data_IF_085102919709
#
_entry.id   IF_085102919709
#
_cell.length_a   1.000
_cell.length_b   1.000
_cell.length_c   1.000
_cell.angle_alpha   90.00
_cell.angle_beta   90.00
_cell.angle_gamma   90.00
#
_symmetry.space_group_name_H-M   'P 1'
#
loop_
_entity.id
_entity.type
_entity.pdbx_description
1 polymer ?
#
# COMPACT_ATOMS: atom_id res chain seq x y z
N UNK A 1 3.10 -17.69 1.10
CA UNK A 1 2.48 -16.11 0.28
C UNK A 1 3.07 -15.46 -0.91
N UNK A 2 2.60 -15.34 -1.54
CA UNK A 2 3.14 -14.28 -3.17
C UNK A 2 4.24 -13.85 -2.82
N UNK A 3 5.37 -14.01 -3.72
CA UNK A 3 6.64 -14.14 -3.47
C UNK A 3 6.72 -11.97 -3.89
N UNK A 4 7.03 -11.34 -3.34
CA UNK A 4 7.34 -9.97 -3.40
C UNK A 4 9.00 -9.90 -4.50
N UNK A 5 8.62 -8.76 -5.93
CA UNK A 5 9.89 -8.19 -6.19
C UNK A 5 10.12 -7.34 -6.08
N UNK A 6 11.77 -7.00 -4.98
CA UNK A 6 12.01 -5.53 -5.08
C UNK A 6 12.46 -4.90 -5.98
N UNK A 7 12.79 -5.62 -7.24
CA UNK A 7 13.23 -4.59 -7.76
C UNK A 7 12.42 -4.13 -8.90
N UNK A 8 11.54 -4.69 -8.79
CA UNK A 8 10.16 -4.13 -9.49
C UNK A 8 9.42 -3.21 -9.08
N UNK A 9 9.38 -3.54 -8.05
CA UNK A 9 8.88 -2.92 -6.77
C UNK A 9 9.39 -1.41 -6.73
N UNK A 10 10.62 -1.17 -6.84
CA UNK A 10 11.66 0.16 -6.96
C UNK A 10 11.65 0.84 -8.11
N UNK A 11 11.15 0.45 -9.31
CA UNK A 11 11.46 1.23 -10.35
C UNK A 11 10.39 2.41 -10.67
N UNK A 12 9.55 2.35 -9.37
CA UNK A 12 8.83 3.59 -9.57
C UNK A 12 8.58 3.84 -7.89
N UNK A 13 9.90 3.64 -7.54
CA UNK A 13 10.29 4.69 -6.32
C UNK A 13 9.87 5.56 -5.58
N UNK A 14 10.18 6.51 -6.23
CA UNK A 14 9.94 8.12 -5.86
C UNK A 14 8.50 8.47 -5.77
N UNK A 15 7.76 8.05 -6.79
CA UNK A 15 5.79 8.03 -6.70
C UNK A 15 5.14 7.14 -5.69
N UNK A 16 5.43 6.01 -5.23
CA UNK A 16 5.71 5.11 -4.27
C UNK A 16 5.78 5.46 -2.63
N UNK A 17 7.00 6.02 -2.58
CA UNK A 17 7.40 7.34 -1.34
C UNK A 17 6.35 8.38 -1.03
N UNK A 18 6.40 8.89 -2.24
CA UNK A 18 5.32 10.15 -2.13
C UNK A 18 4.03 10.03 -1.18
N UNK A 19 3.69 8.95 -1.18
CA UNK A 19 2.47 8.89 -0.42
C UNK A 19 2.84 9.01 1.33
N UNK A 20 4.29 8.18 1.86
CA UNK A 20 4.52 7.99 2.56
C UNK A 20 5.34 9.28 3.52
N UNK A 21 5.79 10.14 2.68
CA UNK A 21 6.20 11.51 3.04
C UNK A 21 4.71 12.61 3.02
N UNK A 22 4.32 12.61 1.93
CA UNK A 22 3.03 13.64 2.78
C UNK A 22 1.60 12.77 3.70
N UNK A 23 1.65 10.97 4.09
CA UNK A 23 1.35 11.26 5.69
C UNK A 23 2.06 11.37 6.54
N UNK A 24 3.70 11.17 6.92
CA UNK A 24 4.35 11.47 7.74
C UNK A 24 4.23 12.86 7.94
N UNK A 25 4.00 13.85 6.58
CA UNK A 25 4.35 15.54 7.10
C UNK A 25 2.80 15.64 8.25
N UNK A 26 1.72 14.83 7.80
CA UNK A 26 0.49 15.31 9.11
C UNK A 26 0.41 14.88 10.46
N UNK A 27 1.77 14.17 10.61
CA UNK A 27 1.74 13.62 11.90
C UNK A 27 2.70 14.19 13.17
N UNK A 28 2.20 14.84 14.05
CA UNK A 28 2.69 16.50 15.03
C UNK A 28 3.68 15.10 15.63
N UNK A 29 4.40 16.39 16.23
CA UNK A 29 5.07 16.12 17.43
C UNK A 29 6.30 14.84 17.14
N UNK A 30 7.16 14.56 18.42
CA UNK A 30 8.27 13.77 18.20
C UNK A 30 7.77 12.19 18.64
N UNK A 31 7.46 11.42 18.12
CA UNK A 31 6.96 9.81 18.74
C UNK A 31 8.86 9.29 18.92
N UNK A 32 8.51 8.62 19.88
CA UNK A 32 9.97 8.28 20.38
C UNK A 32 10.00 6.67 19.79
N UNK A 33 9.01 6.01 19.87
CA UNK A 33 8.82 4.50 19.87
C UNK A 33 7.68 4.02 18.35
N UNK A 34 8.38 3.94 17.07
CA UNK A 34 7.76 3.86 15.68
C UNK A 34 7.57 2.11 15.13
N UNK A 35 6.55 1.79 14.90
CA UNK A 35 6.62 0.92 13.97
C UNK A 35 6.12 1.27 12.43
N UNK A 36 6.93 0.87 11.50
CA UNK A 36 6.63 1.19 10.21
C UNK A 36 6.24 -0.39 9.77
N UNK A 37 4.71 -0.72 10.00
CA UNK A 37 4.00 -1.48 9.36
C UNK A 37 3.50 -2.01 8.15
N UNK A 38 4.95 -3.20 7.36
CA UNK A 38 4.88 -3.64 6.07
C UNK A 38 5.72 -2.38 5.57
N UNK A 39 6.90 -2.19 6.20
CA UNK A 39 8.15 -1.85 5.71
C UNK A 39 8.27 -1.43 4.19
N UNK A 40 8.25 -3.00 3.43
CA UNK A 40 8.79 -3.42 2.19
C UNK A 40 10.54 -2.80 2.67
N UNK A 41 10.84 -3.08 1.15
CA UNK A 41 12.27 -3.11 1.09
C UNK A 41 13.09 -1.67 2.00
N UNK A 42 11.80 -1.18 2.55
CA UNK A 42 12.79 0.33 3.61
C UNK A 42 12.12 1.93 3.50
N UNK A 43 11.31 1.57 2.51
CA UNK A 43 11.14 2.86 1.60
C UNK A 43 10.80 3.99 2.59
N UNK A 44 9.48 3.61 2.94
CA UNK A 44 8.64 4.35 4.05
C UNK A 44 9.51 4.52 5.36
N UNK A 45 10.18 3.80 5.80
CA UNK A 45 11.25 3.90 6.96
C UNK A 45 12.05 4.56 7.05
N UNK A 46 12.46 4.61 5.84
CA UNK A 46 13.79 5.69 5.64
C UNK A 46 12.89 7.50 5.84
N UNK A 47 11.98 7.75 5.26
CA UNK A 47 10.73 8.85 5.64
C UNK A 47 10.80 8.74 6.73
N UNK A 48 10.75 8.35 7.58
CA UNK A 48 10.69 8.02 8.74
C UNK A 48 12.01 8.58 9.66
N UNK A 49 12.84 7.69 9.45
CA UNK A 49 14.20 8.49 10.06
C UNK A 49 14.70 9.37 9.98
N UNK A 50 14.09 9.88 8.38
CA UNK A 50 14.95 11.03 8.33
C UNK A 50 14.31 12.44 9.22
N UNK A 51 12.56 12.07 9.27
CA UNK A 51 12.11 12.59 9.83
C UNK A 51 12.57 12.98 11.46
N UNK A 52 12.33 11.64 12.47
CA UNK A 52 12.48 11.72 13.37
C UNK A 52 14.20 10.79 13.73
N UNK A 53 15.16 11.29 13.24
CA UNK A 53 16.57 10.37 13.99
C UNK A 53 16.76 9.63 15.09
N UNK A 54 16.06 10.27 16.32
CA UNK A 54 15.94 9.76 17.52
C UNK A 54 15.41 8.63 18.03
N UNK A 55 14.11 8.35 17.09
CA UNK A 55 13.29 7.74 17.28
C UNK A 55 13.82 5.93 17.44
N UNK A 56 13.12 5.46 18.51
CA UNK A 56 13.31 4.05 18.33
C UNK A 56 12.25 3.78 17.36
N UNK A 57 12.86 2.83 15.80
CA UNK A 57 12.04 2.80 14.52
C UNK A 57 12.25 1.55 14.28
N UNK A 58 11.37 0.59 14.12
CA UNK A 58 11.37 -0.57 13.36
C UNK A 58 10.18 -1.05 12.44
N UNK A 59 11.33 -1.71 11.13
CA UNK A 59 10.38 -1.96 10.33
C UNK A 59 9.80 -3.57 10.70
N UNK A 60 8.47 -4.18 10.26
CA UNK A 60 7.67 -5.16 9.96
C UNK A 60 7.22 -5.79 8.78
N UNK A 61 7.51 -6.13 8.08
CA UNK A 61 6.86 -7.05 6.84
C UNK A 61 6.67 -8.61 6.94
N UNK A 62 5.96 -8.97 6.39
CA UNK A 62 5.44 -10.58 6.47
C UNK A 62 6.25 -11.17 5.10
N UNK A 63 6.73 -10.49 4.10
CA UNK A 63 7.81 -11.24 3.14
C UNK A 63 9.03 -11.35 3.48
N UNK A 64 9.75 -12.25 3.38
CA UNK A 64 11.09 -12.06 3.78
C UNK A 64 12.15 -11.66 2.47
N UNK A 65 11.92 -12.17 1.39
CA UNK A 65 12.55 -10.95 0.46
C UNK A 65 12.45 -9.52 0.62
N UNK A 66 11.18 -8.87 1.17
CA UNK A 66 11.42 -7.60 1.28
C UNK A 66 11.99 -7.26 3.15
N UNK A 67 12.42 -7.93 3.96
CA UNK A 67 13.01 -8.02 4.99
C UNK A 67 14.27 -8.14 4.40
N UNK A 68 15.15 -8.96 3.40
CA UNK A 68 16.16 -9.44 3.26
C UNK A 68 16.41 -7.95 2.57
N UNK A 69 15.73 -7.26 1.52
CA UNK A 69 16.17 -6.12 0.76
C UNK A 69 16.44 -4.99 2.11
N UNK A 70 15.45 -4.55 2.69
CA UNK A 70 15.64 -3.94 3.93
C UNK A 70 16.94 -3.70 4.49
N UNK A 71 17.95 -5.13 5.00
CA UNK A 71 18.46 -5.15 5.78
C UNK A 71 19.84 -5.02 4.89
N UNK A 72 19.56 -5.27 3.41
CA UNK A 72 20.97 -4.71 2.49
C UNK A 72 20.62 -3.23 2.53
N UNK A 73 19.71 -2.60 1.85
CA UNK A 73 19.86 -1.12 1.53
C UNK A 73 19.90 -0.52 2.94
N UNK A 74 19.58 -0.91 4.01
CA UNK A 74 19.41 -0.11 5.88
C UNK A 74 20.22 -1.08 6.70
N UNK A 75 21.33 -1.48 6.48
CA UNK A 75 21.83 -2.21 7.69
C UNK A 75 21.77 -2.00 9.28
N UNK A 76 22.07 -0.46 9.42
CA UNK A 76 21.62 -0.05 10.50
C UNK A 76 19.98 0.08 11.49
N UNK A 77 18.72 -0.40 9.94
CA UNK A 77 17.63 -0.68 10.36
C UNK A 77 17.44 -1.67 11.56
N UNK A 78 16.24 -1.65 12.12
CA UNK A 78 15.67 -2.68 13.35
C UNK A 78 14.33 -3.04 12.03
N UNK A 79 14.78 -4.87 11.50
CA UNK A 79 13.51 -5.26 10.97
C UNK A 79 13.37 -6.68 11.31
N UNK A 80 11.82 -6.59 11.42
CA UNK A 80 11.54 -7.81 11.57
C UNK A 80 9.69 -8.56 10.81
N UNK A 81 10.73 -9.64 10.75
CA UNK A 81 10.12 -10.46 9.97
C UNK A 81 8.82 -11.34 10.47
N UNK A 82 7.26 -10.86 10.40
CA UNK A 82 6.50 -11.02 11.02
C UNK A 82 4.75 -10.59 10.69
N UNK A 83 3.72 -11.24 10.47
CA UNK A 83 2.56 -10.74 10.01
C UNK A 83 2.09 -9.82 11.15
N UNK A 84 1.72 -9.27 10.27
CA UNK A 84 0.40 -7.58 11.20
C UNK A 84 -0.39 -9.08 12.28
N UNK A 85 -1.38 -10.04 11.60
CA UNK A 85 -1.80 -10.78 12.75
C UNK A 85 -1.27 -11.73 13.94
N UNK A 86 0.00 -11.49 13.57
CA UNK A 86 1.28 -12.32 14.92
C UNK A 86 2.03 -11.50 15.60
N UNK A 87 2.03 -10.78 14.88
CA UNK A 87 3.12 -9.40 15.90
C UNK A 87 2.34 -8.88 17.16
N UNK A 88 3.08 -8.75 17.91
CA UNK A 88 2.26 -8.28 19.33
C UNK A 88 4.04 -7.57 19.67
N UNK A 89 4.12 -5.78 19.89
CA UNK A 89 5.10 -4.78 20.25
C UNK A 89 5.08 -5.27 21.90
N UNK A 90 6.88 -5.16 22.16
CA UNK A 90 6.64 -5.30 23.52
C UNK A 90 6.71 -4.34 24.40
N UNK A 91 6.46 -3.08 23.96
CA UNK A 91 5.58 -2.05 24.30
C UNK A 91 4.99 -1.29 23.69
N UNK A 92 4.47 -0.43 24.50
CA UNK A 92 3.04 0.68 23.76
C UNK A 92 4.15 1.77 22.76
N UNK A 93 3.68 1.91 21.56
CA UNK A 93 3.86 2.73 20.92
C UNK A 93 3.52 4.31 20.64
N UNK A 94 4.01 5.36 20.23
CA UNK A 94 3.81 6.70 19.79
C UNK A 94 3.33 6.73 18.44
N UNK A 95 4.15 5.66 17.40
CA UNK A 95 3.78 5.66 16.09
C UNK A 95 3.36 4.28 15.46
N UNK A 96 2.00 4.19 14.89
CA UNK A 96 2.38 3.18 13.90
C UNK A 96 1.80 3.66 12.91
N UNK A 97 2.98 3.44 11.79
CA UNK A 97 2.60 4.39 10.50
C UNK A 97 2.66 2.65 9.34
N UNK A 98 1.96 3.01 8.27
CA UNK A 98 1.61 2.38 7.57
C UNK A 98 1.31 2.74 6.45
N UNK A 99 1.81 2.47 4.90
CA UNK A 99 1.77 3.13 4.04
C UNK A 99 1.81 1.94 2.60
N UNK A 100 0.28 1.57 2.14
CA UNK A 100 -0.10 0.74 1.03
C UNK A 100 0.05 -0.78 1.44
N UNK A 101 -0.15 -0.80 2.80
CA UNK A 101 -0.43 -2.34 2.96
C UNK A 101 -1.82 -2.95 3.64
N UNK A 102 -2.29 -2.34 4.19
CA UNK A 102 -3.75 -2.67 4.45
C UNK A 102 -4.75 -2.90 3.79
N UNK A 103 -4.45 -2.85 2.38
CA UNK A 103 -5.32 -3.30 1.17
C UNK A 103 -4.97 -5.04 1.10
N UNK A 104 -3.92 -5.03 1.71
CA UNK A 104 -3.51 -6.60 1.19
C UNK A 104 -4.02 -7.66 2.35
N UNK A 105 -4.39 -6.52 3.80
CA UNK A 105 -4.99 -8.12 4.78
C UNK A 105 -6.60 -7.61 5.10
N UNK A 106 -6.65 -9.18 5.44
CA UNK A 106 -7.78 -9.05 5.75
C UNK A 106 -8.68 -8.73 6.94
N UNK A 107 -9.83 -8.39 6.84
CA UNK A 107 -10.73 -8.28 8.10
C UNK A 107 -10.03 -6.92 8.69
N UNK A 108 -10.41 -5.78 8.16
CA UNK A 108 -10.51 -4.30 8.71
C UNK A 108 -10.32 -4.34 10.06
N UNK A 109 -12.08 -5.10 10.36
CA UNK A 109 -12.68 -4.48 11.70
C UNK A 109 -12.18 -4.98 12.76
N UNK A 110 -10.94 -6.18 12.28
CA UNK A 110 -10.73 -6.63 13.47
C UNK A 110 -9.17 -6.28 13.64
N UNK A 111 -8.75 -5.65 12.29
CA UNK A 111 -7.02 -5.71 12.24
C UNK A 111 -6.92 -3.94 12.98
N UNK A 112 -8.16 -2.82 12.69
CA UNK A 112 -7.51 -1.97 13.06
C UNK A 112 -7.95 -1.41 14.55
N UNK A 113 -8.53 -1.86 15.23
CA UNK A 113 -8.71 -1.68 16.88
C UNK A 113 -7.66 -2.41 17.28
N UNK A 114 -6.89 -3.91 17.39
CA UNK A 114 -5.45 -4.10 17.39
C UNK A 114 -4.76 -2.85 17.22
N UNK A 115 -4.06 -2.41 15.98
CA UNK A 115 -3.37 -1.48 16.20
C UNK A 115 -3.46 -0.76 16.59
N UNK A 116 -5.05 0.00 17.15
CA UNK A 116 -5.17 1.35 18.19
C UNK A 116 -4.53 0.57 19.13
N UNK A 117 -4.75 -0.78 19.66
CA UNK A 117 -3.95 -1.34 21.37
C UNK A 117 -3.02 -1.29 21.30
N UNK A 118 -2.17 -1.35 20.20
CA UNK A 118 -0.55 -1.38 20.18
C UNK A 118 0.03 -0.08 20.86
N UNK A 119 -0.82 1.36 20.52
CA UNK A 119 -0.62 2.75 20.95
C UNK A 119 -0.41 2.96 22.51
N UNK A 120 0.38 3.73 22.83
CA UNK A 120 0.10 4.42 23.92
C UNK A 120 -0.92 5.68 24.06
N UNK A 121 -1.25 5.78 25.16
CA UNK A 121 -2.02 6.85 25.30
C UNK A 121 -1.76 8.40 24.65
N UNK A 122 -2.44 9.14 23.34
CA UNK A 122 -1.97 10.19 22.77
C UNK A 122 -1.14 9.82 21.46
N UNK A 123 -1.10 8.37 21.85
CA UNK A 123 0.20 7.61 20.37
C UNK A 123 -0.72 7.48 18.96
N UNK A 124 -0.59 7.52 18.15
CA UNK A 124 -1.24 7.96 16.42
C UNK A 124 -0.65 6.69 15.42
N UNK A 125 -2.29 6.20 15.16
CA UNK A 125 -2.49 5.16 13.92
C UNK A 125 -2.19 6.43 12.45
N UNK A 126 -1.07 6.15 11.92
CA UNK A 126 -1.01 6.72 10.38
C UNK A 126 -1.41 5.74 9.24
N UNK A 127 -2.21 6.06 8.29
CA UNK A 127 -2.09 4.63 7.24
C UNK A 127 -2.65 5.53 6.32
N UNK A 128 -2.10 5.47 5.33
CA UNK A 128 -2.46 5.17 3.54
C UNK A 128 -2.44 3.78 2.92
N UNK A 129 -4.07 4.03 2.19
CA UNK A 129 -4.16 2.86 1.37
C UNK A 129 -4.56 3.58 0.25
N UNK A 130 -4.79 2.45 -1.18
CA UNK A 130 -5.02 3.12 -2.43
C UNK A 130 -6.81 3.09 -2.57
N UNK A 131 -7.27 4.27 -2.69
CA UNK A 131 -8.44 4.71 -2.80
C UNK A 131 -9.60 3.44 -3.04
N UNK A 132 -10.48 2.91 -2.43
CA UNK A 132 -11.76 2.27 -3.53
C UNK A 132 -12.18 2.73 -4.76
N UNK A 133 -12.29 2.14 -5.77
CA UNK A 133 -12.39 3.13 -7.19
C UNK A 133 -10.82 3.77 -7.55
N UNK A 134 -10.13 3.71 -7.28
CA UNK A 134 -8.77 5.11 -6.89
C UNK A 134 -8.18 4.72 -8.33
N UNK A 135 -8.26 3.94 -9.37
CA UNK A 135 -7.87 3.98 -10.53
C UNK A 135 -8.49 3.09 -11.55
N UNK A 136 -9.08 3.74 -12.96
CA UNK A 136 -9.76 3.33 -13.77
C UNK A 136 -9.54 1.86 -14.67
N UNK A 137 -7.75 1.90 -14.11
CA UNK A 137 -7.28 0.58 -14.63
C UNK A 137 -7.56 -0.76 -13.97
N UNK A 138 -8.04 -0.78 -12.72
CA UNK A 138 -8.76 -1.72 -11.81
C UNK A 138 -9.99 -2.07 -12.17
N UNK A 139 -10.77 -1.28 -13.12
CA UNK A 139 -12.22 -1.48 -13.70
C UNK A 139 -11.59 -2.42 -15.69
N UNK A 140 -10.89 -2.15 -16.08
CA UNK A 140 -10.35 -2.71 -16.89
C UNK A 140 -9.91 -3.86 -16.89
N UNK A 141 -8.88 -4.35 -15.90
CA UNK A 141 -8.32 -5.50 -15.28
C UNK A 141 -9.86 -6.47 -14.72
N UNK A 142 -10.51 -5.67 -14.54
CA UNK A 142 -11.70 -6.63 -13.65
C UNK A 142 -12.57 -7.20 -15.15
N UNK A 143 -12.83 -6.31 -16.23
CA UNK A 143 -13.22 -6.51 -16.89
C UNK A 143 -12.92 -7.60 -17.89
N UNK A 144 -11.58 -7.69 -18.57
CA UNK A 144 -10.81 -8.44 -19.05
C UNK A 144 -10.92 -9.66 -18.86
N UNK A 145 -10.59 -9.69 -17.13
CA UNK A 145 -10.65 -10.82 -15.90
C UNK A 145 -11.61 -11.53 -16.53
N UNK A 146 -13.20 -10.86 -16.63
CA UNK A 146 -14.28 -11.45 -16.62
C UNK A 146 -15.05 -11.68 -17.75
N UNK A 147 -13.81 -11.84 -18.72
CA UNK A 147 -14.51 -12.30 -20.24
C UNK A 147 -14.15 -13.69 -20.34
N UNK A 148 -14.83 -14.57 -21.35
CA UNK A 148 -15.15 -15.92 -21.38
C UNK A 148 -13.68 -16.82 -21.11
N UNK A 149 -12.94 -16.51 -22.07
CA UNK A 149 -11.50 -16.93 -21.82
C UNK A 149 -10.56 -16.75 -21.10
N UNK A 150 -10.94 -15.78 -19.71
CA UNK A 150 -10.06 -16.16 -18.62
C UNK A 150 -10.45 -15.82 -17.25
N UNK A 151 -12.21 -16.31 -17.04
CA UNK A 151 -12.99 -15.50 -16.39
C UNK A 151 -12.43 -17.15 -15.55
N UNK A 152 -12.57 -18.53 -15.85
CA UNK A 152 -12.16 -19.35 -15.48
C UNK A 152 -11.00 -19.45 -14.47
N UNK A 153 -9.96 -19.21 -14.94
CA UNK A 153 -8.48 -19.12 -14.51
C UNK A 153 -8.71 -17.98 -13.40
N UNK A 154 -9.27 -16.92 -13.65
CA UNK A 154 -9.46 -15.43 -13.00
C UNK A 154 -10.37 -15.78 -11.58
N UNK A 155 -11.03 -16.55 -11.44
CA UNK A 155 -12.17 -16.80 -10.61
C UNK A 155 -11.07 -16.30 -8.79
N UNK A 156 -12.18 -15.21 -8.56
CA UNK A 156 -11.26 -14.96 -7.20
C UNK A 156 -9.99 -14.14 -7.35
N UNK A 157 -9.53 -14.11 -8.43
CA UNK A 157 -8.62 -13.15 -8.35
C UNK A 157 -8.50 -11.57 -7.79
N UNK A 158 -9.75 -10.82 -8.06
CA UNK A 158 -9.85 -9.62 -7.50
C UNK A 158 -10.37 -9.62 -6.15
N UNK A 159 -10.98 -10.52 -5.37
CA UNK A 159 -10.84 -11.01 -3.77
C UNK A 159 -9.42 -10.47 -2.93
N UNK A 160 -8.58 -10.44 -3.57
CA UNK A 160 -6.91 -10.60 -2.76
C UNK A 160 -6.69 -9.27 -2.35
N UNK A 161 -7.60 -8.41 -2.85
CA UNK A 161 -7.54 -6.82 -1.73
C UNK A 161 -8.55 -6.50 -1.62
N UNK A 162 -8.46 -5.95 -0.04
CA UNK A 162 -9.31 -5.37 0.47
C UNK A 162 -9.53 -3.33 0.58
N UNK A 163 -10.88 -2.92 0.03
CA UNK A 163 -10.82 -1.80 0.36
C UNK A 163 -12.21 -1.26 0.42
N UNK A 164 -12.09 -0.33 1.37
CA UNK A 164 -13.53 0.65 1.90
C UNK A 164 -13.59 1.54 1.53
N UNK A 165 -14.61 2.56 2.28
CA UNK A 165 -14.68 3.84 2.31
C UNK A 165 -14.24 4.46 3.27
N UNK A 166 -14.29 5.55 3.28
CA UNK A 166 -13.89 6.65 4.39
C UNK A 166 -14.55 6.45 5.47
N UNK A 167 -15.86 6.40 5.37
CA UNK A 167 -16.31 6.16 6.36
C UNK A 167 -16.42 5.31 7.25
N UNK A 168 -16.40 3.95 6.59
CA UNK A 168 -16.14 2.63 7.24
C UNK A 168 -14.42 2.77 8.15
N UNK A 169 -13.40 2.95 8.15
CA UNK A 169 -12.40 3.86 8.94
C UNK A 169 -12.91 4.43 9.96
N UNK A 170 -13.42 5.48 9.64
CA UNK A 170 -14.22 6.76 10.08
C UNK A 170 -14.71 5.48 11.77
N UNK A 171 -15.47 4.83 11.31
CA UNK A 171 -16.72 3.80 12.46
C UNK A 171 -15.82 3.44 13.23
N UNK A 172 -14.83 2.74 12.63
CA UNK A 172 -14.22 1.87 13.56
C UNK A 172 -12.86 2.26 14.61
N UNK A 173 -12.77 3.46 13.91
CA UNK A 173 -11.59 4.12 14.66
C UNK A 173 -12.13 5.33 15.25
N UNK A 174 -13.58 6.03 14.89
CA UNK A 174 -13.44 6.89 15.87
C UNK A 174 -14.03 6.66 18.06
N UNK A 175 -14.60 5.64 18.20
CA UNK A 175 -14.80 4.79 19.17
C UNK A 175 -13.50 4.90 20.27
N UNK A 176 -11.91 4.76 19.70
CA UNK A 176 -11.15 4.36 20.60
C UNK A 176 -9.91 5.69 20.56
N UNK A 177 -10.55 6.46 19.66
CA UNK A 177 -9.74 8.11 19.44
C UNK A 177 -10.42 8.96 19.81
N UNK A 178 -9.41 9.91 20.06
CA UNK A 178 -9.59 11.06 20.49
C UNK A 178 -10.27 12.47 19.63
N UNK A 179 -9.31 12.13 18.27
CA UNK A 179 -9.30 12.45 17.28
C UNK A 179 -9.07 11.43 15.50
N UNK A 180 -9.97 11.67 14.88
CA UNK A 180 -9.64 10.89 13.31
C UNK A 180 -9.80 11.87 12.20
N UNK A 181 -8.72 12.43 11.51
CA UNK A 181 -8.19 12.70 10.52
C UNK A 181 -8.65 12.24 8.99
N UNK A 182 -9.09 12.12 8.11
CA UNK A 182 -9.10 11.42 6.92
C UNK A 182 -8.97 12.62 5.41
N UNK A 183 -8.07 12.13 4.83
CA UNK A 183 -8.45 12.93 3.38
C UNK A 183 -8.01 11.65 2.49
N UNK A 184 -8.21 12.60 0.78
CA UNK A 184 -8.08 11.67 0.01
C UNK A 184 -7.20 12.64 -1.14
N UNK A 185 -6.01 11.95 -1.48
CA UNK A 185 -5.31 12.93 -2.20
C UNK A 185 -5.05 12.32 -4.00
N UNK A 186 -5.35 12.62 -5.22
CA UNK A 186 -5.06 12.32 -6.62
C UNK A 186 -4.14 12.49 -7.14
N UNK A 187 -2.87 11.83 -7.07
CA UNK A 187 -1.93 11.75 -7.68
C UNK A 187 -2.06 11.93 -9.19
N UNK A 188 -1.60 12.04 -10.34
CA UNK A 188 -1.34 12.03 -11.56
C UNK A 188 0.15 11.91 -11.52
N UNK A 189 0.51 10.87 -11.85
CA UNK A 189 1.58 10.20 -12.39
C UNK A 189 1.85 10.42 -14.02
N UNK A 190 2.81 11.16 -14.47
CA UNK A 190 2.78 11.05 -15.73
C UNK A 190 3.91 10.08 -16.45
N UNK A 191 3.32 9.09 -16.94
CA UNK A 191 4.17 7.82 -17.23
C UNK A 191 4.59 7.98 -18.83
N UNK A 192 6.02 7.33 -19.57
CA UNK A 192 6.15 7.84 -20.56
C UNK A 192 5.29 6.69 -21.67
N UNK A 193 4.58 5.85 -21.50
CA UNK A 193 3.52 5.36 -22.39
C UNK A 193 2.26 4.33 -21.44
N UNK A 194 1.87 4.47 -22.28
CA UNK A 194 0.57 3.29 -22.22
C UNK A 194 1.56 1.95 -21.88
N UNK A 195 2.54 1.27 -21.86
CA UNK A 195 2.96 0.08 -21.60
C UNK A 195 3.39 0.48 -20.20
N UNK A 196 4.32 1.53 -19.76
CA UNK A 196 4.57 1.93 -18.55
C UNK A 196 3.14 2.10 -17.30
N UNK A 197 1.92 2.18 -17.53
CA UNK A 197 0.81 1.52 -16.94
C UNK A 197 0.78 0.28 -16.25
N UNK A 198 1.31 -0.57 -17.57
CA UNK A 198 1.09 -2.37 -17.25
C UNK A 198 2.13 -2.46 -16.47
N UNK A 199 3.16 -2.05 -16.81
CA UNK A 199 4.20 -2.45 -15.26
C UNK A 199 4.00 -1.66 -14.16
N UNK A 200 3.66 -0.96 -14.22
CA UNK A 200 3.43 -0.16 -13.29
C UNK A 200 2.14 -1.32 -11.87
N UNK A 201 1.47 -1.71 -12.66
CA UNK A 201 0.37 -2.42 -11.82
C UNK A 201 0.79 -3.61 -12.09
N UNK A 202 1.79 -4.53 -12.75
CA UNK A 202 2.30 -5.78 -13.10
C UNK A 202 2.83 -6.34 -11.26
N UNK A 203 3.67 -5.84 -10.90
CA UNK A 203 4.48 -5.41 -9.05
C UNK A 203 3.09 -5.43 -8.19
N UNK A 204 1.91 -5.04 -8.67
CA UNK A 204 1.06 -4.35 -7.48
C UNK A 204 -0.29 -5.38 -7.76
N UNK A 205 -1.32 -4.73 -8.54
CA UNK A 205 -2.61 -5.15 -8.29
C UNK A 205 -3.24 -5.95 -9.79
N UNK A 206 -2.10 -5.90 -10.13
CA UNK A 206 -2.34 -7.12 -11.88
C UNK A 206 -1.55 -8.41 -11.12
N UNK A 207 -0.81 -8.71 -9.89
CA UNK A 207 -0.21 -9.75 -9.46
C UNK A 207 -1.05 -10.86 -9.27
N UNK A 208 -1.78 -10.57 -8.34
CA UNK A 208 -2.94 -11.72 -8.30
C UNK A 208 -3.98 -12.60 -9.49
N UNK A 209 -3.80 -11.65 -10.34
CA UNK A 209 -3.96 -12.30 -11.63
C UNK A 209 -3.25 -12.93 -12.66
N UNK A 210 -1.73 -12.14 -12.49
CA UNK A 210 -0.59 -12.89 -13.39
C UNK A 210 -0.56 -14.46 -12.51
N UNK A 211 -0.14 -14.29 -11.60
CA UNK A 211 -0.01 -15.62 -10.85
C UNK A 211 -1.18 -16.80 -11.15
N UNK A 212 -2.05 -16.95 -11.70
CA UNK A 212 -2.83 -17.39 -11.88
C UNK A 212 -2.90 -18.08 -13.71
N UNK A 213 -2.15 -17.59 -13.89
CA UNK A 213 -2.09 -17.97 -15.39
C UNK A 213 -1.02 -18.65 -15.70
N UNK A 214 -0.29 -20.21 -16.20
CA UNK A 214 -0.28 -21.00 -16.43
C UNK A 214 1.60 -20.74 -17.13
N UNK A 215 1.57 -19.75 -17.80
CA UNK A 215 2.87 -19.34 -18.55
C UNK A 215 3.06 -17.76 -19.23
N UNK A 216 4.45 -17.61 -19.62
CA UNK A 216 4.66 -16.57 -19.64
C UNK A 216 3.68 -15.55 -21.19
N UNK A 217 3.26 -16.79 -21.78
CA UNK A 217 2.37 -16.06 -23.29
C UNK A 217 1.09 -15.94 -22.68
N UNK A 218 0.48 -16.47 -22.01
CA UNK A 218 -0.71 -16.54 -21.42
C UNK A 218 -0.73 -15.00 -20.76
N UNK A 219 0.29 -14.61 -19.51
CA UNK A 219 0.79 -13.67 -19.35
C UNK A 219 1.08 -12.27 -20.14
N UNK A 220 1.65 -12.31 -20.86
CA UNK A 220 1.75 -11.43 -21.91
C UNK A 220 0.30 -10.94 -22.87
N UNK A 221 -0.57 -11.80 -23.42
CA UNK A 221 -1.63 -11.49 -23.97
C UNK A 221 -2.59 -11.03 -22.61
N UNK A 222 -3.01 -11.56 -21.85
CA UNK A 222 -3.91 -10.86 -20.71
C UNK A 222 -3.29 -9.56 -20.31
N UNK A 223 -1.90 -9.40 -20.23
CA UNK A 223 -1.80 -7.96 -20.06
C UNK A 223 -1.97 -7.04 -21.48
N UNK A 224 -1.78 -7.40 -22.60
CA UNK A 224 -2.24 -6.48 -23.95
C UNK A 224 -4.08 -6.11 -23.85
N UNK A 225 -4.54 -7.50 -23.58
CA UNK A 225 -5.82 -6.99 -23.44
C UNK A 225 -6.37 -6.43 -22.28
N UNK A 226 -5.67 -5.99 -21.36
CA UNK A 226 -5.85 -5.29 -20.25
C UNK A 226 -5.30 -3.51 -21.10
N UNK A 227 -4.38 -3.74 -21.10
CA UNK A 227 -3.66 -2.37 -22.07
C UNK A 227 -4.35 -1.67 -22.61
N UNK A 228 -5.53 -2.52 -23.93
CA UNK A 228 -6.19 -1.82 -24.71
C UNK A 228 -7.22 -1.97 -24.01
N UNK A 229 -7.96 -2.01 -22.86
CA UNK A 229 -8.67 -1.86 -22.62
C UNK A 229 -9.12 -1.08 -21.82
N UNK A 230 -7.74 -0.61 -21.02
CA UNK A 230 -8.12 0.92 -20.44
C UNK A 230 -7.39 1.97 -21.83
N UNK A 231 -7.19 1.79 -22.66
CA UNK A 231 -6.21 2.65 -23.29
C UNK A 231 -6.65 4.00 -23.90
N UNK A 232 -8.48 4.16 -23.64
CA UNK A 232 -9.56 4.87 -23.93
C UNK A 232 -9.70 5.91 -22.90
N UNK A 233 -9.68 5.20 -21.62
CA UNK A 233 -9.48 5.72 -20.41
C UNK A 233 -8.00 6.66 -19.65
N UNK A 234 -6.85 6.47 -20.66
CA UNK A 234 -5.54 7.53 -20.66
C UNK A 234 -5.37 7.65 -21.80
N UNK A 235 -5.50 8.83 -22.26
CA UNK A 235 -4.88 9.08 -23.68
C UNK A 235 -3.86 10.18 -23.28
N UNK A 236 -3.12 9.76 -23.98
CA UNK A 236 -1.83 10.15 -24.48
C UNK A 236 -1.34 11.65 -24.51
N UNK A 237 -1.10 12.80 -23.63
CA UNK A 237 -0.94 13.85 -23.65
C UNK A 237 0.01 14.43 -24.61
N UNK A 238 0.10 15.44 -25.35
CA UNK A 238 0.57 16.12 -26.06
C UNK A 238 1.98 16.09 -26.09
N UNK A 239 3.31 15.80 -25.03
CA UNK A 239 4.36 15.45 -25.01
C UNK A 239 4.76 13.48 -25.01
N UNK A 240 3.68 12.89 -25.24
CA UNK A 240 3.36 11.35 -26.01
C UNK A 240 3.12 10.91 -24.23
N UNK A 241 3.42 11.51 -23.23
CA UNK A 241 3.25 10.91 -21.67
C UNK A 241 1.62 10.23 -21.75
N UNK A 242 1.29 9.65 -20.45
CA UNK A 242 0.20 9.37 -20.07
C UNK A 242 -0.19 9.28 -18.93
N UNK A 243 -0.84 10.53 -18.73
CA UNK A 243 -1.46 10.92 -16.78
C UNK A 243 -2.11 9.68 -16.31
N UNK A 244 -1.78 8.76 -14.78
CA UNK A 244 -2.61 7.91 -14.69
C UNK A 244 -2.99 8.78 -13.07
N UNK A 245 -3.71 9.57 -13.38
CA UNK A 245 -4.84 9.68 -12.10
C UNK A 245 -5.00 8.47 -10.84
N UNK A 246 -4.44 8.52 -9.56
CA UNK A 246 -4.51 7.53 -8.42
C UNK A 246 -4.51 8.11 -7.19
N UNK A 247 -6.15 7.99 -6.80
CA UNK A 247 -6.63 8.65 -6.03
C UNK A 247 -5.81 7.40 -4.80
N UNK A 248 -5.89 8.00 -3.57
CA UNK A 248 -5.18 7.36 -2.62
C UNK A 248 -6.03 8.00 -1.41
N UNK A 249 -6.43 6.86 -0.21
CA UNK A 249 -7.62 7.65 1.40
C UNK A 249 -5.83 7.57 2.31
N UNK A 250 -5.87 8.52 3.25
CA UNK A 250 -5.03 8.72 4.25
C UNK A 250 -6.16 8.77 5.33
N UNK A 251 -5.47 8.27 6.80
CA UNK A 251 -6.02 8.57 7.92
C UNK A 251 -4.84 8.76 9.20
N UNK A 252 -5.23 9.64 10.09
CA UNK A 252 -4.15 9.70 11.22
C UNK A 252 -5.46 9.66 12.24
N UNK A 253 -5.25 8.72 13.35
CA UNK A 253 -5.96 8.69 14.74
C UNK A 253 -5.64 8.42 15.49
N UNK A 254 -5.73 9.47 16.92
CA UNK A 254 -5.03 9.56 17.90
C UNK A 254 -6.10 8.96 18.65
N UNK A 255 -4.90 8.10 19.09
CA UNK A 255 -5.48 7.26 20.46
C UNK A 255 -5.84 7.50 21.80
N UNK A 256 -7.36 7.83 22.32
CA UNK A 256 -7.99 8.29 23.20
C UNK A 256 -6.34 8.32 24.36
N UNK A 257 -6.17 9.98 24.87
CA UNK A 257 -5.47 9.66 26.29
C UNK A 257 -6.96 9.02 27.37
N UNK A 258 -5.64 8.82 28.83
CA UNK A 258 -6.38 8.51 30.20
C UNK A 258 -6.97 9.85 30.29
#
# INVERSE_FOLDING_TARGET
>A
MPSWNPGQYLKFGAERTRPAVDLCAQIPGSPRRILDLGCGPGNSTAVLRDRWPEAELAGLDSSPEMIAQARASHPAGTWILAGAESHQPAAPLDLVFSNAVLQWLPDHARLLPRLMGWLAPGGCLAVQVPAKGGTKLRGALAAVAGRPRWQEAMAGAGGAMHFHEAAFYYDLLAPGADRVDLWETIYHHPLASHQALIEWFEGTGMRPYLERLPDAAARTEFKAEVLEACRGDFPAAADGKVLMPFKRLFFVAWKRGL
#
